data_IF_379363714646
#
_entry.id   IF_379363714646
#
_cell.length_a   1.000
_cell.length_b   1.000
_cell.length_c   1.000
_cell.angle_alpha   90.00
_cell.angle_beta   90.00
_cell.angle_gamma   90.00
#
_symmetry.space_group_name_H-M   'P 1'
#
loop_
_entity.id
_entity.type
_entity.pdbx_description
1 polymer ?
#
# COMPACT_ATOMS: atom_id res chain seq x y z
N UNK A 1 -7.01 -5.77 12.80
CA UNK A 1 -7.48 -5.08 14.23
C UNK A 1 -8.44 -4.57 14.70
N UNK A 2 -8.90 -3.94 15.72
CA UNK A 2 -10.17 -3.61 16.02
C UNK A 2 -10.01 -2.72 15.96
N UNK A 3 -10.80 -1.67 16.50
CA UNK A 3 -11.91 -0.27 16.17
C UNK A 3 -10.70 0.82 17.30
N UNK A 4 -10.08 0.72 17.74
CA UNK A 4 -9.33 1.13 18.95
C UNK A 4 -8.14 1.75 17.87
N UNK A 5 -7.79 2.60 17.68
CA UNK A 5 -6.58 3.20 16.97
C UNK A 5 -4.89 3.23 18.21
N UNK A 6 -5.69 3.03 19.34
CA UNK A 6 -4.18 3.43 20.20
C UNK A 6 -3.63 1.49 20.31
N UNK A 7 -4.67 0.48 19.61
CA UNK A 7 -4.23 -0.53 19.58
C UNK A 7 -3.83 -1.48 18.40
N UNK A 8 -4.44 -0.23 17.00
CA UNK A 8 -4.51 -1.02 15.73
C UNK A 8 -3.73 0.36 14.86
N UNK A 9 -2.52 -0.04 14.84
CA UNK A 9 -1.31 0.76 13.89
C UNK A 9 -1.87 0.99 12.78
N UNK A 10 -2.19 0.09 12.17
CA UNK A 10 -2.96 0.71 10.69
C UNK A 10 -4.43 1.31 10.57
N UNK A 11 -5.02 1.28 11.64
CA UNK A 11 -6.35 2.14 11.58
C UNK A 11 -5.87 3.54 12.22
N UNK A 12 -4.89 3.88 13.09
CA UNK A 12 -3.76 4.78 13.72
C UNK A 12 -3.70 5.40 12.31
N UNK A 13 -2.82 4.73 11.47
CA UNK A 13 -2.12 5.56 9.89
C UNK A 13 -3.03 6.07 9.20
N UNK A 14 -3.96 5.12 8.97
CA UNK A 14 -5.52 5.48 7.88
C UNK A 14 -5.63 6.81 8.33
N UNK A 15 -6.11 6.91 10.03
CA UNK A 15 -6.80 8.35 10.77
C UNK A 15 -5.58 9.52 10.40
N UNK A 16 -4.54 9.78 10.31
CA UNK A 16 -3.65 10.47 10.26
C UNK A 16 -4.14 10.81 8.93
N UNK A 17 -3.28 10.06 8.25
CA UNK A 17 -3.90 10.57 6.60
C UNK A 17 -5.11 11.15 6.09
N UNK A 18 -6.20 10.54 6.92
CA UNK A 18 -7.50 11.05 6.73
C UNK A 18 -7.51 12.61 7.36
N UNK A 19 -6.71 12.76 8.49
CA UNK A 19 -6.34 14.05 8.84
C UNK A 19 -6.16 15.30 7.70
N UNK A 20 -4.80 14.50 7.42
CA UNK A 20 -3.53 15.14 6.18
C UNK A 20 -4.79 15.74 5.43
N UNK A 21 -5.38 14.67 4.79
CA UNK A 21 -6.07 15.05 3.66
C UNK A 21 -7.85 15.77 4.39
N UNK A 22 -7.84 16.76 5.18
CA UNK A 22 -8.59 17.44 5.89
C UNK A 22 -10.16 16.37 5.64
N UNK A 23 -10.22 14.94 5.92
CA UNK A 23 -11.67 14.50 5.96
C UNK A 23 -12.25 15.15 7.39
N UNK A 24 -13.51 15.14 7.24
CA UNK A 24 -14.33 15.59 8.53
C UNK A 24 -14.45 14.22 9.30
N UNK A 25 -13.85 14.41 10.73
CA UNK A 25 -14.25 13.36 11.77
C UNK A 25 -15.16 12.65 11.76
N UNK A 26 -16.43 13.24 11.23
CA UNK A 26 -17.25 12.54 11.78
C UNK A 26 -17.86 11.92 10.70
N UNK A 27 -16.97 11.56 9.07
CA UNK A 27 -16.91 10.29 8.02
C UNK A 27 -16.12 10.03 8.43
N UNK A 28 -14.64 9.69 9.65
CA UNK A 28 -13.86 8.51 9.91
C UNK A 28 -14.58 7.96 10.45
N UNK A 29 -15.03 8.11 11.81
CA UNK A 29 -15.95 7.73 13.07
C UNK A 29 -17.27 7.08 12.71
N UNK A 30 -18.20 7.46 11.12
CA UNK A 30 -19.43 6.81 10.45
C UNK A 30 -18.12 5.23 10.07
N UNK A 31 -16.90 5.57 9.35
CA UNK A 31 -16.51 4.34 8.29
C UNK A 31 -16.30 3.51 9.26
N UNK A 32 -15.75 3.78 10.81
CA UNK A 32 -14.93 2.47 11.47
C UNK A 32 -16.11 2.15 12.12
N UNK A 33 -17.41 2.62 12.77
CA UNK A 33 -18.65 2.20 13.47
C UNK A 33 -19.17 1.66 12.11
N UNK A 34 -19.71 1.44 11.13
CA UNK A 34 -19.54 0.73 9.91
C UNK A 34 -19.08 -0.61 9.91
N UNK A 35 -17.67 -0.48 10.20
CA UNK A 35 -16.80 -1.54 9.80
C UNK A 35 -17.00 -2.63 10.95
N UNK A 36 -17.03 -1.85 12.53
CA UNK A 36 -17.31 -2.52 13.65
C UNK A 36 -19.06 -3.31 13.73
N UNK A 37 -19.93 -2.78 12.88
CA UNK A 37 -21.75 -3.55 12.92
C UNK A 37 -21.20 -4.71 12.87
N UNK A 38 -21.95 -5.65 14.05
CA UNK A 38 -22.57 -7.20 13.63
C UNK A 38 -22.70 -7.99 12.26
N UNK A 39 -23.54 -7.01 11.47
CA UNK A 39 -23.83 -7.22 10.38
C UNK A 39 -23.47 -7.00 9.16
N UNK A 40 -21.72 -6.33 9.15
CA UNK A 40 -20.92 -6.15 7.97
C UNK A 40 -19.96 -7.35 8.24
N UNK A 41 -20.03 -7.51 6.55
CA UNK A 41 -19.60 -8.86 6.07
C UNK A 41 -17.81 -8.61 6.83
N UNK A 42 -17.93 -10.19 7.28
CA UNK A 42 -16.36 -10.67 7.40
C UNK A 42 -15.14 -10.40 6.01
N UNK A 43 -15.05 -9.13 5.85
CA UNK A 43 -13.74 -8.71 4.56
C UNK A 43 -12.43 -9.00 4.96
N UNK A 44 -11.65 -10.04 4.49
CA UNK A 44 -10.55 -10.81 4.00
C UNK A 44 -9.77 -10.03 3.27
N UNK A 45 -8.34 -9.97 3.61
CA UNK A 45 -7.42 -9.36 2.72
C UNK A 45 -7.15 -10.68 2.07
N UNK A 46 -7.13 -10.34 1.13
CA UNK A 46 -6.56 -11.52 -0.21
C UNK A 46 -5.65 -10.94 -1.27
N UNK A 47 -4.13 -11.25 -1.42
CA UNK A 47 -3.63 -11.37 -2.39
C UNK A 47 -3.67 -12.05 -3.76
N UNK A 48 -3.49 -11.37 -4.90
CA UNK A 48 -3.93 -12.45 -5.89
C UNK A 48 -2.45 -11.53 -6.76
N UNK A 49 -2.10 -12.48 -8.10
CA UNK A 49 -1.06 -12.79 -8.74
C UNK A 49 -1.30 -13.12 -9.89
N UNK A 50 -0.38 -12.61 -11.02
CA UNK A 50 -0.35 -13.11 -12.25
C UNK A 50 0.52 -12.14 -13.36
N UNK A 51 0.30 -12.21 -14.64
CA UNK A 51 0.99 -11.34 -15.86
C UNK A 51 0.58 -11.03 -16.68
N UNK A 52 -0.01 -9.43 -16.76
CA UNK A 52 -0.33 -8.50 -17.88
C UNK A 52 0.67 -9.12 -18.85
N UNK A 53 0.05 -9.17 -20.48
CA UNK A 53 0.38 -8.87 -21.80
C UNK A 53 2.15 -8.53 -21.44
N UNK A 54 2.89 -8.53 -22.57
CA UNK A 54 4.49 -9.05 -22.29
C UNK A 54 4.92 -9.08 -21.23
N UNK A 55 4.50 -9.95 -20.20
CA UNK A 55 5.21 -10.29 -19.19
C UNK A 55 5.38 -10.03 -17.76
N UNK A 56 4.64 -8.52 -18.15
CA UNK A 56 4.46 -7.46 -17.26
C UNK A 56 4.10 -8.70 -15.79
N UNK A 57 4.53 -8.55 -14.06
CA UNK A 57 4.12 -9.20 -13.30
C UNK A 57 3.00 -8.12 -12.93
N UNK A 58 1.95 -8.86 -12.48
CA UNK A 58 1.11 -7.83 -11.50
C UNK A 58 0.44 -8.36 -10.27
N UNK A 59 0.24 -7.76 -9.34
CA UNK A 59 -0.24 -7.84 -7.54
C UNK A 59 -0.88 -7.57 -7.47
N UNK A 60 -2.08 -7.94 -6.80
CA UNK A 60 -3.25 -7.26 -6.69
C UNK A 60 -4.13 -7.29 -5.20
N UNK A 61 -3.91 -6.74 -4.48
CA UNK A 61 -4.58 -6.62 -2.76
C UNK A 61 -5.80 -6.29 -3.04
N UNK A 62 -6.78 -7.34 -2.64
CA UNK A 62 -7.90 -6.75 -1.89
C UNK A 62 -8.62 -6.94 -1.06
N UNK A 63 -9.41 -6.05 -0.50
CA UNK A 63 -10.21 -6.96 0.67
C UNK A 63 -11.74 -6.86 0.16
N UNK A 64 -12.18 -8.68 0.32
CA UNK A 64 -13.64 -8.99 0.20
C UNK A 64 -14.29 -9.76 1.06
N UNK A 65 -15.26 -9.60 0.91
CA UNK A 65 -16.41 -10.52 1.80
C UNK A 65 -16.77 -11.69 1.09
N UNK A 66 -16.50 -11.86 0.05
CA UNK A 66 -16.26 -13.14 -1.17
C UNK A 66 -15.50 -13.54 -1.95
N UNK A 67 -14.53 -14.52 -1.58
CA UNK A 67 -13.24 -14.52 -2.02
C UNK A 67 -13.61 -15.40 -3.59
N UNK A 68 -14.67 -15.96 -3.39
CA UNK A 68 -15.15 -16.39 -4.72
C UNK A 68 -15.43 -16.04 -6.14
N UNK A 69 -16.05 -14.48 -5.68
CA UNK A 69 -16.40 -13.69 -6.72
C UNK A 69 -15.28 -12.84 -7.07
N UNK A 70 -14.63 -12.49 -6.38
CA UNK A 70 -13.46 -11.49 -6.49
C UNK A 70 -12.60 -12.44 -7.07
N UNK A 71 -11.81 -14.03 -7.20
CA UNK A 71 -11.46 -14.45 -7.82
C UNK A 71 -12.04 -14.93 -9.27
N UNK A 72 -12.94 -15.12 -9.07
CA UNK A 72 -14.17 -15.01 -10.68
C UNK A 72 -13.90 -13.69 -11.66
N UNK A 73 -13.88 -12.17 -10.98
CA UNK A 73 -14.06 -11.60 -11.65
C UNK A 73 -12.37 -10.53 -11.99
N UNK A 74 -11.06 -11.01 -11.04
CA UNK A 74 -9.89 -10.82 -11.41
C UNK A 74 -9.63 -11.72 -12.69
N UNK A 75 -9.66 -13.08 -12.82
CA UNK A 75 -9.29 -13.97 -13.47
C UNK A 75 -10.10 -13.72 -14.81
N UNK A 76 -11.22 -13.30 -14.55
CA UNK A 76 -11.68 -13.07 -16.28
C UNK A 76 -11.18 -11.50 -16.44
N UNK A 77 -11.03 -10.63 -15.83
CA UNK A 77 -9.72 -9.34 -16.50
C UNK A 77 -9.05 -9.85 -17.24
N UNK A 78 -8.29 -10.71 -16.26
CA UNK A 78 -7.05 -11.12 -17.05
C UNK A 78 -7.05 -12.12 -18.53
N UNK A 79 -8.09 -12.78 -18.59
CA UNK A 79 -9.05 -13.54 -19.99
C UNK A 79 -9.44 -12.46 -20.82
N UNK A 80 -9.43 -11.57 -20.23
CA UNK A 80 -10.19 -10.45 -21.61
C UNK A 80 -9.09 -9.45 -21.79
N UNK A 81 -7.81 -9.49 -21.11
CA UNK A 81 -6.79 -8.41 -21.29
C UNK A 81 -5.86 -9.51 -22.09
N UNK A 82 -5.43 -10.63 -22.46
CA UNK A 82 -4.77 -11.33 -23.08
C UNK A 82 -3.62 -11.33 -21.59
N UNK A 83 -3.89 -11.44 -20.67
CA UNK A 83 -2.85 -11.99 -19.57
C UNK A 83 -3.26 -13.21 -18.88
N UNK A 84 -2.46 -13.40 -17.89
CA UNK A 84 -2.59 -14.57 -17.18
C UNK A 84 -2.35 -14.52 -16.22
N UNK A 85 -3.96 -15.31 -15.57
CA UNK A 85 -3.91 -15.26 -13.73
C UNK A 85 -3.33 -16.58 -13.07
N UNK A 86 -2.25 -16.21 -12.37
CA UNK A 86 -1.32 -16.66 -11.76
C UNK A 86 -1.88 -17.70 -10.05
N UNK A 87 -0.99 -18.36 -9.71
CA UNK A 87 -1.33 -19.53 -8.56
C UNK A 87 -0.52 -18.29 -7.17
N UNK A 88 -0.64 -18.25 -6.23
CA UNK A 88 -0.24 -17.71 -5.13
C UNK A 88 1.34 -18.29 -5.12
N UNK A 89 2.18 -17.12 -4.77
CA UNK A 89 3.95 -17.37 -4.99
C UNK A 89 4.30 -17.28 -6.26
N UNK A 90 3.20 -16.75 -7.86
CA UNK A 90 3.91 -16.90 -8.79
C UNK A 90 4.90 -16.05 -9.03
N UNK A 91 4.24 -14.33 -8.14
CA UNK A 91 5.20 -13.04 -8.74
C UNK A 91 5.48 -12.49 -7.82
N UNK A 92 4.58 -12.65 -6.41
CA UNK A 92 5.12 -12.07 -5.17
C UNK A 92 6.29 -11.96 -4.42
N UNK A 93 7.44 -12.69 -4.76
CA UNK A 93 9.11 -12.50 -4.78
C UNK A 93 9.95 -11.59 -5.79
N UNK A 94 9.11 -10.68 -6.46
CA UNK A 94 9.56 -9.92 -7.27
C UNK A 94 9.24 -9.01 -7.11
N UNK A 95 8.49 -8.58 -5.14
CA UNK A 95 8.28 -7.27 -5.27
C UNK A 95 8.53 -7.27 -3.49
N UNK A 96 9.12 -6.38 -3.16
CA UNK A 96 9.52 -5.57 -1.95
C UNK A 96 7.97 -5.11 -1.26
N UNK A 97 7.91 -5.50 0.11
CA UNK A 97 6.63 -5.14 0.65
C UNK A 97 7.98 -4.45 1.40
N UNK A 98 6.69 -2.93 1.37
CA UNK A 98 7.56 -1.52 2.64
C UNK A 98 6.24 -1.17 2.85
N UNK A 99 7.52 -0.12 4.25
CA UNK A 99 6.40 0.81 4.40
C UNK A 99 6.69 2.33 3.95
N UNK A 100 6.18 3.16 3.76
CA UNK A 100 6.69 4.70 3.60
C UNK A 100 5.82 5.54 4.91
N UNK A 101 6.79 6.54 5.32
CA UNK A 101 6.45 7.93 6.08
C UNK A 101 6.70 9.31 5.82
N UNK A 102 5.62 9.93 5.72
CA UNK A 102 6.37 11.34 5.38
C UNK A 102 6.19 12.09 6.31
N UNK A 103 7.00 12.42 7.21
CA UNK A 103 7.36 13.02 8.41
C UNK A 103 7.39 15.09 8.48
N UNK A 104 6.50 15.48 9.16
CA UNK A 104 7.04 17.12 9.49
C UNK A 104 8.75 17.38 9.93
N UNK A 105 9.05 18.36 8.63
CA UNK A 105 10.63 18.73 9.01
C UNK A 105 11.10 19.43 9.85
N UNK A 106 10.51 20.63 10.14
CA UNK A 106 10.16 21.04 11.59
C UNK A 106 10.45 20.86 13.13
N UNK A 107 9.75 19.29 13.15
CA UNK A 107 9.88 18.53 14.04
C UNK A 107 10.80 17.75 14.46
N UNK A 108 11.66 17.66 13.34
CA UNK A 108 12.95 17.01 13.59
C UNK A 108 13.75 17.69 13.79
N UNK A 109 14.92 18.06 14.91
CA UNK A 109 15.70 18.47 15.91
C UNK A 109 17.17 18.24 14.95
N UNK A 110 17.57 16.91 14.51
CA UNK A 110 18.46 16.41 14.15
C UNK A 110 18.81 16.69 12.61
N UNK A 111 20.08 16.68 12.33
CA UNK A 111 20.34 16.53 10.51
C UNK A 111 19.88 14.88 10.16
N UNK A 112 20.21 15.05 8.75
CA UNK A 112 19.62 13.94 7.84
C UNK A 112 20.59 12.62 8.21
N UNK A 113 21.90 13.04 8.42
CA UNK A 113 23.17 12.17 8.84
C UNK A 113 22.64 11.50 9.99
N UNK A 114 22.41 11.68 10.87
CA UNK A 114 22.05 11.48 12.36
C UNK A 114 20.36 11.25 12.63
N UNK A 115 19.29 11.20 11.66
CA UNK A 115 18.24 10.99 11.79
C UNK A 115 18.32 9.39 10.98
N UNK A 116 19.79 9.14 10.33
CA UNK A 116 19.52 8.05 9.32
C UNK A 116 20.14 7.06 10.15
N UNK A 117 21.62 7.72 10.96
CA UNK A 117 21.69 6.55 12.08
C UNK A 117 20.66 6.18 13.65
N UNK A 118 19.92 6.84 13.97
CA UNK A 118 18.60 6.61 14.76
C UNK A 118 17.71 5.96 14.08
N UNK A 119 17.69 5.74 12.53
CA UNK A 119 16.78 5.24 12.11
C UNK A 119 17.13 3.19 11.40
N UNK A 120 18.56 3.33 11.92
CA UNK A 120 19.55 1.87 11.46
C UNK A 120 19.21 0.59 11.82
N UNK A 121 18.34 0.63 12.92
CA UNK A 121 17.88 -0.54 14.05
C UNK A 121 16.76 -1.20 13.35
N UNK A 122 15.57 0.05 12.40
CA UNK A 122 14.34 -0.10 12.04
C UNK A 122 14.64 -0.81 10.13
N UNK A 123 16.08 -1.24 9.78
CA UNK A 123 16.59 -1.48 8.84
C UNK A 123 15.78 -0.62 7.57
N UNK A 124 16.43 0.38 7.69
CA UNK A 124 15.62 1.35 7.02
C UNK A 124 16.34 1.56 5.78
N UNK A 125 15.09 1.46 4.64
CA UNK A 125 16.42 1.37 3.38
C UNK A 125 16.67 2.67 2.33
N UNK A 126 15.73 4.02 2.57
CA UNK A 126 15.58 5.21 2.20
C UNK A 126 15.10 6.43 3.17
N UNK A 127 16.12 7.90 3.01
CA UNK A 127 15.55 8.64 3.87
C UNK A 127 16.12 9.72 3.01
N UNK A 128 15.27 10.47 2.90
CA UNK A 128 15.58 11.52 2.22
C UNK A 128 14.36 12.85 2.61
N UNK A 129 14.74 14.53 1.73
CA UNK A 129 13.90 15.55 1.89
C UNK A 129 13.43 15.77 0.44
N UNK A 130 12.01 16.24 0.55
CA UNK A 130 10.76 15.95 -0.30
C UNK A 130 10.11 17.45 0.35
N UNK A 131 9.61 18.20 -0.69
CA UNK A 131 8.66 19.57 -0.20
C UNK A 131 7.57 19.34 0.35
N UNK A 132 6.88 18.12 0.57
CA UNK A 132 5.84 18.15 1.71
C UNK A 132 6.63 17.30 3.00
N UNK A 133 7.91 17.14 3.17
CA UNK A 133 8.58 16.60 4.50
C UNK A 133 9.75 15.73 4.39
N UNK A 134 10.13 14.82 5.55
CA UNK A 134 11.35 13.66 5.77
C UNK A 134 10.78 12.44 5.16
N UNK A 135 10.83 12.40 3.72
CA UNK A 135 10.58 10.50 3.52
C UNK A 135 11.29 9.44 3.91
N UNK A 136 10.97 8.53 4.44
CA UNK A 136 11.36 7.51 4.89
C UNK A 136 10.55 5.92 4.39
N UNK A 137 11.46 5.20 3.80
CA UNK A 137 11.14 3.78 3.33
C UNK A 137 11.71 2.77 3.95
N UNK A 138 11.21 1.81 4.42
CA UNK A 138 11.71 0.44 5.41
C UNK A 138 10.84 -0.56 4.94
N UNK A 139 10.96 -1.74 5.65
CA UNK A 139 10.47 -3.35 5.23
C UNK A 139 9.23 -2.96 6.25
N UNK A 140 8.15 -4.06 5.33
CA UNK A 140 6.79 -3.60 5.78
C UNK A 140 6.73 -4.09 7.44
N UNK A 141 7.52 -4.95 7.87
CA UNK A 141 7.88 -5.43 9.55
C UNK A 141 7.65 -4.63 10.19
N UNK A 142 8.99 -3.22 9.87
CA UNK A 142 9.39 -2.38 10.85
C UNK A 142 7.37 -1.00 11.26
N UNK A 143 7.37 -1.20 10.50
CA UNK A 143 5.97 0.13 10.09
C UNK A 143 5.72 0.43 11.71
N UNK A 144 5.04 -0.50 12.67
CA UNK A 144 4.51 0.07 14.29
C UNK A 144 5.84 0.58 14.91
N UNK A 145 7.12 -0.62 14.52
CA UNK A 145 8.23 0.07 15.67
C UNK A 145 8.57 1.93 14.83
N UNK A 146 8.67 2.27 13.50
CA UNK A 146 8.77 3.46 13.12
C UNK A 146 7.75 4.30 13.32
N UNK A 147 6.43 4.08 13.10
CA UNK A 147 5.57 4.73 14.07
C UNK A 147 5.60 4.78 15.55
N UNK A 148 5.97 4.01 16.01
CA UNK A 148 6.17 4.29 17.20
C UNK A 148 7.83 4.99 17.51
N UNK A 149 8.32 5.33 17.20
CA UNK A 149 9.99 6.46 17.38
C UNK A 149 9.60 7.44 17.14
N UNK A 150 8.55 7.72 16.28
CA UNK A 150 8.28 9.39 15.73
C UNK A 150 7.14 9.98 16.33
N UNK A 151 6.12 9.14 17.23
CA UNK A 151 5.27 9.33 18.29
C UNK A 151 5.84 10.06 19.47
N UNK A 152 6.84 9.05 19.74
CA UNK A 152 7.60 8.97 21.25
C UNK A 152 8.69 10.43 20.77
N UNK A 153 9.31 10.79 19.80
CA UNK A 153 9.90 12.08 19.34
C UNK A 153 8.83 12.95 18.98
N UNK A 154 7.90 13.46 19.58
CA UNK A 154 6.64 14.19 19.06
C UNK A 154 6.72 14.59 17.69
N UNK A 155 6.92 13.76 16.54
CA UNK A 155 7.49 14.22 15.34
C UNK A 155 6.15 13.85 14.29
N UNK A 156 5.37 14.63 13.76
CA UNK A 156 4.41 15.04 13.11
C UNK A 156 4.25 14.21 12.13
N UNK A 157 3.34 12.68 11.63
CA UNK A 157 3.40 12.00 10.88
C UNK A 157 2.39 12.51 9.73
N UNK A 158 2.85 13.02 8.71
CA UNK A 158 1.69 13.50 8.03
C UNK A 158 1.23 12.53 6.70
N UNK A 159 2.19 11.37 6.52
CA UNK A 159 1.40 10.63 5.87
C UNK A 159 1.88 9.15 6.29
N UNK A 160 1.46 8.14 5.77
CA UNK A 160 2.41 6.67 6.07
C UNK A 160 1.23 5.67 4.83
N UNK A 161 1.64 4.88 4.72
CA UNK A 161 1.23 3.76 3.45
C UNK A 161 2.19 2.65 3.33
N UNK A 162 1.55 1.75 2.87
CA UNK A 162 2.68 0.30 2.35
C UNK A 162 2.41 0.10 1.06
N UNK A 163 3.10 -0.44 0.12
CA UNK A 163 3.86 -0.35 -1.41
C UNK A 163 4.48 -1.68 -1.35
N UNK A 164 4.06 -2.27 -3.14
CA UNK A 164 4.29 -2.99 -3.26
C UNK A 164 5.76 -3.35 -4.22
N UNK A 165 7.34 -2.67 -4.22
CA UNK A 165 8.36 -2.04 -4.95
C UNK A 165 8.62 -3.17 -5.79
N UNK A 166 8.23 -3.03 -7.31
CA UNK A 166 9.47 -4.22 -8.03
C UNK A 166 10.55 -4.07 -7.70
N UNK A 167 11.64 -5.32 -7.76
CA UNK A 167 12.42 -5.78 -7.53
C UNK A 167 13.12 -5.58 -8.84
N UNK A 168 12.38 -5.71 -10.23
CA UNK A 168 13.24 -5.19 -11.38
C UNK A 168 11.99 -4.58 -12.28
N UNK A 169 12.29 -3.64 -12.96
CA UNK A 169 10.84 -3.05 -13.98
C UNK A 169 11.27 -3.59 -15.09
N UNK A 170 10.59 -3.49 -16.37
CA UNK A 170 10.59 -4.13 -17.83
C UNK A 170 9.99 -2.82 -18.44
N UNK A 171 10.54 -2.19 -19.19
CA UNK A 171 10.20 -0.95 -20.44
C UNK A 171 9.94 -1.41 -21.42
N UNK A 172 8.55 -1.16 -21.95
CA UNK A 172 7.44 -1.51 -22.76
C UNK A 172 7.63 -0.34 -23.90
N UNK A 173 7.06 -0.05 -25.24
CA UNK A 173 6.60 0.82 -26.01
C UNK A 173 5.51 1.08 -25.93
N UNK A 174 4.94 2.09 -26.38
CA UNK A 174 3.78 2.66 -26.40
C UNK A 174 2.46 2.17 -26.71
N UNK A 175 2.64 1.14 -27.34
CA UNK A 175 1.48 0.17 -27.59
C UNK A 175 1.09 -1.05 -26.35
N UNK A 176 2.64 -1.34 -26.31
CA UNK A 176 2.13 -2.07 -25.23
C UNK A 176 1.99 -2.03 -23.91
N UNK A 177 2.60 -0.71 -23.83
CA UNK A 177 2.05 0.04 -22.18
C UNK A 177 0.78 0.30 -22.61
N UNK A 178 -0.09 0.56 -23.30
CA UNK A 178 -1.69 0.37 -23.49
C UNK A 178 -2.38 -0.95 -23.42
N UNK A 179 -1.73 -1.90 -23.75
CA UNK A 179 -2.64 -3.48 -23.52
C UNK A 179 -2.37 -3.75 -22.05
N UNK A 180 -0.99 -2.81 -21.55
CA UNK A 180 -0.69 -3.25 -19.76
C UNK A 180 -2.03 -2.85 -19.08
N UNK A 181 -1.60 -1.42 -19.57
CA UNK A 181 -2.59 -0.39 -18.48
C UNK A 181 -4.30 -0.66 -18.73
N UNK A 182 -4.70 -0.98 -19.82
CA UNK A 182 -6.26 -1.77 -20.00
C UNK A 182 -6.26 -2.78 -19.12
N UNK A 183 -5.40 -3.40 -18.51
CA UNK A 183 -5.83 -4.30 -17.83
C UNK A 183 -5.79 -3.91 -16.26
N UNK A 184 -4.70 -2.97 -16.06
CA UNK A 184 -4.58 -2.59 -14.84
C UNK A 184 -5.73 -1.95 -14.77
N UNK A 185 -6.45 -0.81 -15.25
CA UNK A 185 -7.52 0.00 -14.98
C UNK A 185 -9.50 -0.72 -14.72
N UNK A 186 -9.17 -2.21 -15.57
CA UNK A 186 -10.20 -3.03 -15.69
C UNK A 186 -10.07 -3.58 -14.19
N UNK A 187 -9.18 -3.84 -13.59
CA UNK A 187 -8.47 -4.52 -12.12
C UNK A 187 -8.81 -3.41 -10.85
N UNK A 188 -8.62 -2.31 -11.46
CA UNK A 188 -9.01 -1.01 -10.35
C UNK A 188 -10.58 -0.32 -10.69
N UNK A 189 -11.24 -1.28 -11.33
CA UNK A 189 -12.82 -0.95 -11.51
C UNK A 189 -13.65 -1.67 -10.65
N UNK A 190 -12.82 -3.27 -9.88
CA UNK A 190 -13.34 -3.95 -9.07
C UNK A 190 -13.53 -3.34 -7.74
N UNK A 191 -15.06 -3.31 -7.43
CA UNK A 191 -15.06 -2.44 -5.63
C UNK A 191 -13.71 -3.49 -4.75
N UNK A 192 -13.76 -4.22 -4.59
CA UNK A 192 -13.15 -5.52 -3.98
C UNK A 192 -11.44 -5.02 -4.21
N UNK A 193 -11.02 -4.75 -5.05
CA UNK A 193 -9.54 -4.37 -5.09
C UNK A 193 -8.88 -3.19 -4.78
N UNK A 194 -8.18 -2.87 -3.84
CA UNK A 194 -7.72 -1.81 -3.11
C UNK A 194 -6.03 -1.12 -3.50
N UNK A 195 -5.47 -2.25 -4.27
CA UNK A 195 -4.17 -1.71 -5.08
C UNK A 195 -3.70 -2.71 -6.09
N UNK A 196 -3.35 -2.37 -7.03
CA UNK A 196 -2.91 -3.06 -8.22
C UNK A 196 -1.19 -2.34 -7.99
N UNK A 197 -0.41 -3.42 -8.28
CA UNK A 197 1.40 -3.05 -7.96
C UNK A 197 1.61 -3.95 -9.72
N UNK A 198 2.98 -3.99 -10.38
CA UNK A 198 2.95 -3.87 -11.45
C UNK A 198 4.65 -3.62 -11.78
N UNK A 199 5.12 -4.51 -12.77
CA UNK A 199 7.12 -4.23 -13.19
C UNK A 199 6.94 -3.66 -13.96
N UNK A 200 6.03 -2.97 -14.75
CA UNK A 200 6.13 -2.39 -16.06
C UNK A 200 6.44 -0.90 -15.35
N UNK A 201 8.29 -0.46 -16.24
CA UNK A 201 8.87 0.71 -15.58
C UNK A 201 8.00 1.92 -16.44
N UNK A 202 7.42 3.39 -15.47
CA UNK A 202 6.60 4.18 -15.86
C UNK A 202 7.39 5.31 -16.30
#
# INVERSE_FOLDING_TARGET
GGPNPDTNSRLRAVMQNAKAANMPKDNVERAIKKATDKDTANFKEVLFEGYAPHGIAVLIETATDNNNRTVANVRAVFNKCDGNFGTSGSVVFMFDHTCNFTVKKEDISIDMEELELELIDFDVEEVFDDEEGIVIYAPFEQFGAIQSFFEENNAEILSSGFERIPTNTTKLNENQQADVEKLLEKLEEDDDVQHVYHSMEM
#
